data_IF_286621153221
#
_entry.id   IF_286621153221
#
_cell.length_a   1.000
_cell.length_b   1.000
_cell.length_c   1.000
_cell.angle_alpha   90.00
_cell.angle_beta   90.00
_cell.angle_gamma   90.00
#
_symmetry.space_group_name_H-M   'P 1'
#
loop_
_entity.id
_entity.type
_entity.pdbx_description
1 polymer ?
#
# COMPACT_ATOMS: atom_id res chain seq x y z
N UNK A 1 42.16 -55.08 11.67
CA UNK A 1 42.40 -53.70 12.53
C UNK A 1 41.35 -52.59 12.46
N UNK A 2 40.31 -52.57 13.53
CA UNK A 2 39.30 -52.07 13.75
C UNK A 2 38.96 -50.66 13.08
N UNK A 3 37.90 -50.27 12.32
CA UNK A 3 37.57 -49.13 11.80
C UNK A 3 37.14 -48.30 13.08
N UNK A 4 37.43 -47.04 12.78
CA UNK A 4 36.39 -45.46 13.58
C UNK A 4 37.15 -44.44 12.98
N UNK A 5 36.50 -43.33 12.62
CA UNK A 5 35.24 -42.31 13.40
C UNK A 5 34.50 -41.97 12.45
N UNK A 6 33.74 -40.98 12.17
CA UNK A 6 32.94 -40.08 13.56
C UNK A 6 31.47 -40.05 13.52
N UNK A 7 30.34 -40.13 14.63
CA UNK A 7 29.08 -40.12 14.98
C UNK A 7 28.43 -38.88 14.17
N UNK A 8 27.38 -38.80 13.43
CA UNK A 8 26.36 -38.10 13.01
C UNK A 8 25.73 -37.17 14.12
N UNK A 9 24.69 -36.01 13.88
CA UNK A 9 24.01 -35.10 14.59
C UNK A 9 23.12 -35.31 15.12
N UNK A 10 23.51 -34.88 16.38
CA UNK A 10 22.48 -34.92 17.82
C UNK A 10 21.16 -35.07 17.39
N UNK A 11 20.19 -36.04 17.87
CA UNK A 11 18.43 -35.81 18.15
C UNK A 11 18.56 -35.38 19.11
N UNK A 12 17.13 -34.32 19.31
CA UNK A 12 16.80 -33.78 20.16
C UNK A 12 15.72 -34.33 21.28
N UNK A 13 15.71 -34.17 22.81
CA UNK A 13 15.17 -35.15 23.88
C UNK A 13 13.95 -35.86 23.25
N UNK A 14 13.70 -37.11 24.15
CA UNK A 14 12.55 -37.73 23.89
C UNK A 14 10.96 -37.28 24.18
N UNK A 15 9.72 -37.33 23.76
CA UNK A 15 8.77 -36.92 23.95
C UNK A 15 8.19 -37.61 25.80
N UNK A 16 7.44 -36.74 26.15
CA UNK A 16 7.30 -37.52 27.70
C UNK A 16 6.02 -38.55 27.63
N UNK A 17 5.83 -39.38 28.22
CA UNK A 17 5.51 -40.34 28.38
C UNK A 17 3.90 -39.65 29.05
N UNK A 18 2.80 -40.77 28.23
CA UNK A 18 1.39 -40.55 28.23
C UNK A 18 0.92 -40.98 29.34
N UNK A 19 0.20 -39.81 30.17
CA UNK A 19 -0.56 -40.04 31.64
C UNK A 19 -1.97 -40.83 31.18
N UNK A 20 -2.26 -41.11 31.98
CA UNK A 20 -3.66 -42.00 31.99
C UNK A 20 -4.96 -41.54 31.76
N UNK A 21 -5.70 -41.68 30.97
CA UNK A 21 -7.36 -41.08 30.82
C UNK A 21 -7.91 -40.86 31.92
N UNK A 22 -8.79 -39.46 32.30
CA UNK A 22 -9.58 -39.55 33.21
C UNK A 22 -10.91 -40.03 32.86
N UNK A 23 -11.72 -40.70 33.74
CA UNK A 23 -13.38 -41.46 33.71
C UNK A 23 -13.89 -40.85 33.41
N UNK A 24 -15.39 -41.15 33.01
CA UNK A 24 -16.49 -40.72 31.95
C UNK A 24 -17.34 -39.87 33.24
N UNK A 25 -18.10 -38.89 32.71
CA UNK A 25 -19.40 -38.47 33.46
C UNK A 25 -19.33 -37.66 34.50
N UNK A 26 -19.26 -36.75 34.87
CA UNK A 26 -20.28 -35.82 35.69
C UNK A 26 -20.65 -34.28 35.46
N UNK A 27 -22.12 -34.13 35.31
CA UNK A 27 -22.68 -33.36 34.71
C UNK A 27 -21.84 -31.74 35.25
N UNK A 28 -21.86 -30.91 33.82
CA UNK A 28 -22.01 -29.39 34.17
C UNK A 28 -22.39 -28.48 34.27
N UNK A 29 -22.35 -27.66 35.45
CA UNK A 29 -23.23 -27.00 35.79
C UNK A 29 -23.45 -25.35 35.24
N UNK A 30 -24.14 -24.71 35.27
CA UNK A 30 -24.35 -23.72 34.24
C UNK A 30 -23.73 -22.81 34.33
N UNK A 31 -23.23 -22.26 33.32
CA UNK A 31 -21.79 -21.22 33.16
C UNK A 31 -22.48 -19.39 33.52
N UNK A 32 -22.06 -19.23 34.92
CA UNK A 32 -22.58 -17.78 35.04
C UNK A 32 -21.36 -16.77 34.25
N UNK A 33 -22.22 -16.13 33.15
CA UNK A 33 -21.29 -15.02 32.43
C UNK A 33 -20.49 -14.35 33.06
N UNK A 34 -19.44 -14.33 32.87
CA UNK A 34 -18.48 -12.78 33.66
C UNK A 34 -18.63 -11.47 32.88
N UNK A 35 -18.97 -10.32 33.28
CA UNK A 35 -18.74 -9.30 33.10
C UNK A 35 -17.49 -8.56 31.99
N UNK A 36 -17.94 -7.98 30.55
CA UNK A 36 -17.04 -7.76 29.72
C UNK A 36 -16.08 -6.06 30.66
N UNK A 37 -14.94 -5.63 30.32
CA UNK A 37 -14.31 -4.40 30.57
C UNK A 37 -14.81 -3.55 29.42
N UNK A 38 -15.89 -2.27 29.98
CA UNK A 38 -16.01 -1.42 29.08
C UNK A 38 -14.67 -1.51 28.07
N UNK A 39 -14.86 -1.45 26.91
CA UNK A 39 -14.08 -0.92 25.62
C UNK A 39 -13.68 0.48 26.19
N UNK A 40 -11.83 0.44 25.78
CA UNK A 40 -11.78 1.49 25.70
C UNK A 40 -11.51 1.74 24.19
N UNK A 41 -11.63 3.15 23.77
CA UNK A 41 -11.96 3.33 22.28
C UNK A 41 -10.34 3.44 21.90
N UNK A 42 -10.22 3.60 21.33
CA UNK A 42 -8.55 3.46 20.14
C UNK A 42 -8.96 4.37 19.85
N UNK A 43 -7.38 4.93 19.95
CA UNK A 43 -7.54 6.46 19.58
C UNK A 43 -7.93 6.78 18.20
N UNK A 44 -8.20 7.59 17.33
CA UNK A 44 -8.31 7.97 15.95
C UNK A 44 -7.27 7.78 15.52
N UNK A 45 -6.98 6.74 14.00
CA UNK A 45 -5.69 6.52 13.26
C UNK A 45 -5.06 8.01 13.15
N UNK A 46 -3.72 8.02 13.53
CA UNK A 46 -3.23 9.29 13.22
C UNK A 46 -3.00 9.59 11.97
N UNK A 47 -3.75 11.03 11.53
CA UNK A 47 -2.92 10.99 9.86
C UNK A 47 -1.40 11.60 10.25
N UNK A 48 -0.94 10.66 10.02
CA UNK A 48 0.51 10.85 9.71
C UNK A 48 0.82 12.51 8.79
N UNK A 49 1.17 13.20 9.06
CA UNK A 49 1.62 14.15 8.67
C UNK A 49 1.34 14.21 6.87
N UNK A 50 0.18 14.75 6.42
CA UNK A 50 0.15 14.12 4.85
C UNK A 50 1.56 14.88 3.86
N UNK A 51 2.14 14.47 3.08
CA UNK A 51 2.97 15.27 2.23
C UNK A 51 2.16 15.95 1.35
N UNK A 52 3.01 16.55 0.47
CA UNK A 52 2.21 17.56 -0.35
C UNK A 52 1.47 16.76 -1.36
N UNK A 53 -0.11 16.80 -1.50
CA UNK A 53 -0.72 16.24 -2.59
C UNK A 53 -1.22 17.18 -3.82
N UNK A 54 -1.16 16.20 -4.84
CA UNK A 54 -1.97 17.38 -6.18
C UNK A 54 -2.91 15.98 -7.06
N UNK A 55 -3.90 17.13 -7.37
CA UNK A 55 -5.24 16.87 -8.11
C UNK A 55 -5.70 17.38 -9.49
N UNK A 56 -5.34 16.68 -9.86
CA UNK A 56 -6.52 16.95 -11.32
C UNK A 56 -7.45 16.23 -11.63
N UNK A 57 -8.38 16.95 -12.06
CA UNK A 57 -10.00 15.98 -12.17
C UNK A 57 -10.57 16.76 -13.39
N UNK A 58 -10.92 15.67 -14.28
CA UNK A 58 -11.76 16.47 -15.61
C UNK A 58 -13.48 15.20 -15.44
N UNK A 59 -14.18 15.53 -16.21
CA UNK A 59 -15.55 15.18 -16.20
C UNK A 59 -15.29 13.30 -16.15
N UNK A 60 -13.93 12.70 -16.64
CA UNK A 60 -13.98 11.20 -16.87
C UNK A 60 -12.95 10.77 -15.91
N UNK A 61 -12.05 11.62 -16.18
CA UNK A 61 -10.49 11.17 -15.47
C UNK A 61 -10.15 11.76 -13.92
N UNK A 62 -9.09 11.23 -13.38
CA UNK A 62 -8.56 11.80 -12.53
C UNK A 62 -6.99 11.40 -12.20
N UNK A 63 -6.15 12.58 -11.63
CA UNK A 63 -5.05 11.78 -11.51
C UNK A 63 -4.71 12.40 -10.32
N UNK A 64 -4.13 11.80 -8.88
CA UNK A 64 -3.43 11.97 -7.82
C UNK A 64 -2.34 11.29 -7.97
N UNK A 65 -1.95 12.65 -7.13
CA UNK A 65 0.02 12.04 -6.60
C UNK A 65 0.18 12.90 -5.05
N UNK A 66 0.59 11.72 -3.94
CA UNK A 66 0.53 11.71 -2.52
C UNK A 66 1.23 10.69 -2.34
N UNK A 67 1.88 11.15 -0.63
CA UNK A 67 2.41 10.02 0.14
C UNK A 67 2.25 8.74 -0.65
N UNK A 68 0.89 8.13 -0.60
CA UNK A 68 0.97 6.78 -1.20
C UNK A 68 1.17 6.27 -2.49
N UNK A 69 1.74 8.00 -3.29
CA UNK A 69 2.03 7.12 -5.24
C UNK A 69 1.59 7.85 -6.03
N UNK A 70 0.75 7.59 -7.09
CA UNK A 70 0.35 7.86 -8.08
C UNK A 70 -1.05 6.77 -8.48
N UNK A 71 -2.36 7.59 -8.68
CA UNK A 71 -3.37 7.25 -9.10
C UNK A 71 -3.87 7.70 -9.93
N UNK A 72 -4.31 7.04 -10.77
CA UNK A 72 -5.14 7.38 -12.09
C UNK A 72 -6.50 6.77 -12.23
N UNK A 73 -7.11 7.63 -12.82
CA UNK A 73 -8.96 7.25 -13.00
C UNK A 73 -9.27 7.76 -14.00
N UNK A 74 -9.47 6.65 -15.30
CA UNK A 74 -9.82 6.65 -16.48
C UNK A 74 -11.56 6.08 -16.73
N UNK A 75 -12.33 6.89 -16.75
CA UNK A 75 -13.91 6.41 -16.96
C UNK A 75 -14.36 5.73 -16.17
N UNK A 76 -14.15 6.00 -14.76
CA UNK A 76 -14.48 4.61 -13.65
C UNK A 76 -13.59 3.63 -13.69
N UNK A 77 -12.31 3.40 -14.18
CA UNK A 77 -11.46 2.80 -13.46
C UNK A 77 -10.27 3.31 -13.50
N UNK A 78 -10.00 2.64 -12.00
CA UNK A 78 -8.64 3.29 -11.15
C UNK A 78 -7.51 2.51 -11.02
N UNK A 79 -6.22 3.18 -11.33
CA UNK A 79 -5.51 2.40 -10.95
C UNK A 79 -4.15 3.05 -10.30
N UNK A 80 -3.80 2.28 -9.15
CA UNK A 80 -2.95 2.84 -8.30
C UNK A 80 -1.22 2.14 -8.55
N UNK A 81 -0.38 3.11 -8.32
CA UNK A 81 1.04 2.94 -8.19
C UNK A 81 1.57 3.34 -7.22
N UNK A 82 2.47 2.34 -6.51
CA UNK A 82 3.01 3.21 -5.30
C UNK A 82 4.52 3.42 -5.79
N UNK A 83 4.75 4.14 -4.99
CA UNK A 83 5.96 4.53 -4.91
C UNK A 83 7.67 3.96 -5.29
N UNK A 84 8.00 2.68 -4.68
CA UNK A 84 8.29 1.85 -4.59
C UNK A 84 8.54 1.20 -6.67
N UNK A 85 7.54 1.60 -6.89
CA UNK A 85 6.95 0.37 -8.13
C UNK A 85 7.17 1.50 -9.22
N UNK A 86 7.42 2.60 -9.05
CA UNK A 86 7.41 3.76 -10.20
C UNK A 86 8.95 4.32 -10.42
N UNK A 87 9.22 3.75 -11.42
CA UNK A 87 10.36 4.50 -11.79
C UNK A 87 10.28 5.60 -12.28
N UNK A 88 9.61 6.33 -12.85
CA UNK A 88 9.42 7.69 -13.09
C UNK A 88 8.06 8.26 -13.70
N UNK A 89 7.61 9.74 -13.13
CA UNK A 89 6.61 10.03 -13.55
C UNK A 89 6.67 11.14 -14.86
N UNK A 90 6.37 11.18 -16.04
CA UNK A 90 6.48 12.07 -16.97
C UNK A 90 5.39 12.75 -17.15
N UNK A 91 5.18 14.08 -17.44
CA UNK A 91 4.34 14.86 -17.69
C UNK A 91 4.04 16.19 -18.79
N UNK A 92 3.36 16.11 -19.58
CA UNK A 92 3.21 17.18 -20.63
C UNK A 92 1.69 17.93 -20.70
N UNK A 93 2.04 19.02 -21.65
CA UNK A 93 0.82 19.18 -22.08
C UNK A 93 0.44 18.49 -23.27
N UNK A 94 -1.26 18.31 -23.47
CA UNK A 94 -1.50 17.52 -25.26
C UNK A 94 -0.79 18.42 -25.50
N UNK A 95 -1.07 17.92 -27.09
CA UNK A 95 -0.65 18.31 -28.46
C UNK A 95 -1.70 19.80 -28.60
N UNK A 96 -2.68 19.97 -28.18
CA UNK A 96 -3.09 21.15 -28.40
C UNK A 96 -3.51 21.83 -27.32
N UNK A 97 -2.57 21.54 -26.16
CA UNK A 97 -2.64 22.48 -24.55
C UNK A 97 -3.47 22.67 -24.14
N UNK A 98 -5.25 21.61 -24.29
CA UNK A 98 -5.96 21.80 -23.21
C UNK A 98 -6.05 20.72 -22.22
N UNK A 99 -4.94 20.24 -22.21
CA UNK A 99 -5.26 18.54 -21.23
C UNK A 99 -3.92 18.40 -20.81
N UNK A 100 -3.77 17.81 -19.50
CA UNK A 100 -2.54 17.56 -19.00
C UNK A 100 -2.76 15.99 -19.05
N UNK A 101 -1.32 15.67 -19.67
CA UNK A 101 -0.65 14.07 -20.13
C UNK A 101 0.01 13.78 -18.63
N UNK A 102 0.02 12.73 -17.94
CA UNK A 102 0.81 12.45 -16.76
C UNK A 102 0.70 10.46 -17.14
N UNK A 103 2.19 10.28 -17.61
CA UNK A 103 2.42 8.99 -17.45
C UNK A 103 3.19 8.22 -16.27
N UNK A 104 3.37 7.08 -16.05
CA UNK A 104 3.93 6.70 -14.86
C UNK A 104 4.86 4.93 -15.70
N UNK A 105 5.42 5.18 -15.68
CA UNK A 105 6.91 4.50 -15.96
C UNK A 105 6.91 3.41 -14.63
N UNK A 106 6.68 2.07 -14.75
CA UNK A 106 6.65 1.06 -13.81
C UNK A 106 8.10 0.46 -13.27
N UNK A 107 8.38 -0.14 -12.55
CA UNK A 107 9.83 -0.82 -12.39
C UNK A 107 9.76 -2.07 -13.21
N UNK A 108 8.78 -3.12 -13.52
CA UNK A 108 8.83 -3.73 -14.88
C UNK A 108 8.76 -3.60 -16.01
N UNK A 109 8.95 -2.44 -16.41
CA UNK A 109 9.06 -1.63 -17.80
C UNK A 109 7.49 -1.41 -18.25
N UNK A 110 6.50 -0.95 -17.65
CA UNK A 110 4.84 -1.18 -18.33
C UNK A 110 5.07 0.73 -18.08
N UNK A 111 4.19 1.21 -19.40
CA UNK A 111 3.71 2.41 -19.30
C UNK A 111 2.38 2.79 -19.40
N UNK A 112 2.04 3.50 -18.31
CA UNK A 112 0.79 4.03 -18.16
C UNK A 112 0.34 4.83 -18.37
N UNK A 113 -0.22 6.06 -19.04
CA UNK A 113 -1.12 7.79 -19.27
C UNK A 113 -2.10 7.93 -18.64
N UNK A 114 -2.67 8.46 -18.36
CA UNK A 114 -3.60 9.51 -18.04
C UNK A 114 -4.17 10.48 -18.45
N UNK A 115 -5.13 11.15 -19.11
CA UNK A 115 -5.34 12.34 -19.59
C UNK A 115 -6.45 13.10 -19.01
N UNK A 116 -6.41 14.50 -18.09
CA UNK A 116 -7.00 15.39 -17.87
C UNK A 116 -7.34 16.87 -18.62
N UNK A 117 -8.27 16.50 -18.72
CA UNK A 117 -8.97 17.91 -19.67
C UNK A 117 -8.90 19.39 -18.31
N UNK A 118 -7.73 20.08 -19.22
CA UNK A 118 -7.98 21.64 -18.30
C UNK A 118 -9.03 22.45 -18.94
N UNK A 119 -10.08 22.65 -18.09
CA UNK A 119 -11.02 23.78 -18.24
C UNK A 119 -10.93 24.42 -17.04
N UNK A 120 -10.66 26.20 -17.41
CA UNK A 120 -10.39 26.47 -18.38
C UNK A 120 -8.40 25.98 -18.74
N UNK A 121 -8.56 26.52 -19.91
CA UNK A 121 -6.97 26.14 -20.15
C UNK A 121 -5.78 26.75 -19.52
N UNK A 122 -5.94 27.29 -19.00
CA UNK A 122 -5.62 28.44 -17.59
C UNK A 122 -4.82 27.50 -16.42
N UNK A 123 -5.80 26.56 -16.33
CA UNK A 123 -5.29 25.49 -15.27
C UNK A 123 -4.26 24.94 -15.65
N UNK A 124 -3.85 24.89 -16.65
CA UNK A 124 -2.81 23.80 -17.21
C UNK A 124 -1.66 24.80 -16.23
N UNK A 125 -1.37 26.15 -16.62
CA UNK A 125 -0.06 26.89 -15.50
C UNK A 125 -0.52 26.64 -14.35
N UNK A 126 -1.32 26.22 -13.48
CA UNK A 126 -1.64 25.99 -12.10
C UNK A 126 -1.12 24.80 -11.90
N UNK A 127 -1.26 23.53 -12.64
CA UNK A 127 -0.83 22.29 -12.41
C UNK A 127 0.49 21.72 -12.39
N UNK A 128 0.98 22.59 -13.95
CA UNK A 128 2.60 22.24 -13.70
C UNK A 128 3.49 22.22 -12.68
N UNK A 129 3.45 23.94 -12.29
CA UNK A 129 4.42 24.30 -11.21
C UNK A 129 3.84 23.40 -9.90
N UNK A 130 2.52 23.12 -10.03
CA UNK A 130 2.31 22.28 -8.31
C UNK A 130 2.78 20.79 -8.33
N UNK A 131 2.26 20.22 -9.57
CA UNK A 131 2.60 18.47 -10.36
C UNK A 131 4.70 18.59 -9.93
N UNK A 132 4.97 19.46 -10.41
CA UNK A 132 6.73 19.59 -10.54
C UNK A 132 7.04 19.52 -8.94
N UNK A 133 6.64 20.65 -8.07
CA UNK A 133 6.59 20.83 -6.76
C UNK A 133 6.29 19.42 -5.85
N UNK A 134 4.72 18.61 -6.02
CA UNK A 134 5.17 17.23 -5.28
C UNK A 134 5.73 15.89 -5.66
N UNK A 135 6.12 16.16 -7.30
CA UNK A 135 7.23 15.36 -7.81
C UNK A 135 8.69 15.27 -7.13
N UNK A 136 8.94 16.63 -6.84
CA UNK A 136 9.80 16.84 -6.46
C UNK A 136 10.09 16.49 -4.73
N UNK A 137 8.88 16.88 -4.25
CA UNK A 137 9.33 16.45 -3.05
C UNK A 137 8.94 14.49 -2.31
N UNK A 138 8.48 13.57 -3.67
CA UNK A 138 8.63 12.38 -3.07
C UNK A 138 9.27 11.28 -4.38
N UNK A 139 10.10 11.71 -4.84
CA UNK A 139 10.73 11.35 -5.67
C UNK A 139 12.13 11.94 -5.29
N UNK A 140 13.04 10.95 -4.44
CA UNK A 140 14.39 11.65 -4.57
C UNK A 140 15.07 11.39 -5.31
N UNK A 141 15.72 12.40 -5.72
CA UNK A 141 16.73 12.47 -6.64
C UNK A 141 17.86 11.32 -7.02
N UNK A 142 17.23 10.14 -8.01
CA UNK A 142 18.19 9.17 -7.97
C UNK A 142 19.53 10.34 -8.93
#
# INVERSE_FOLDING_TARGET
MTQHPPPGPGFGPPPPQYAPAPPAYAPQPPYARAPQPPYAQAPPPQQAAAGPDFLAVDKRNAVVVDASGVAFETSGHTVEFRWPEIRGVHYRASPDGKALMVAVVHMDGGFYECVVEARPRTRLQEWFPQLAWVLGHYRPMG
#
